data_IF_423042170463
#
_entry.id   IF_423042170463
#
_cell.length_a   1.000
_cell.length_b   1.000
_cell.length_c   1.000
_cell.angle_alpha   90.00
_cell.angle_beta   90.00
_cell.angle_gamma   90.00
#
_symmetry.space_group_name_H-M   'P 1'
#
loop_
_entity.id
_entity.type
_entity.pdbx_description
1 polymer ?
#
# COMPACT_ATOMS: atom_id res chain seq x y z
N UNK A 1 7.42 -17.23 2.45
CA UNK A 1 7.99 -16.21 3.19
C UNK A 1 6.75 -15.62 3.03
N UNK A 2 6.27 -14.68 4.43
CA UNK A 2 5.55 -13.86 4.03
C UNK A 2 7.02 -12.00 3.95
N UNK A 3 6.91 -11.45 3.31
CA UNK A 3 7.81 -10.30 3.12
C UNK A 3 6.81 -9.48 3.65
N UNK A 4 7.46 -8.77 5.35
CA UNK A 4 6.90 -7.60 5.69
C UNK A 4 6.61 -6.69 5.05
N UNK A 5 5.61 -6.84 4.63
CA UNK A 5 4.74 -5.13 3.77
C UNK A 5 4.10 -4.47 4.87
N UNK A 6 4.41 -3.34 5.07
CA UNK A 6 3.74 -1.99 6.33
C UNK A 6 2.22 -2.44 5.87
N UNK A 7 1.21 -2.46 6.71
CA UNK A 7 0.05 -2.76 6.71
C UNK A 7 -0.54 -1.39 7.35
N UNK A 8 -1.78 -0.92 6.83
CA UNK A 8 -2.87 0.01 7.26
C UNK A 8 -4.12 -0.21 7.07
N UNK A 9 -5.00 0.49 7.77
CA UNK A 9 -6.41 -0.18 7.85
C UNK A 9 -6.93 0.45 6.25
N UNK A 10 -7.73 0.42 5.77
CA UNK A 10 -8.67 0.96 4.54
C UNK A 10 -9.28 2.18 5.19
N UNK A 11 -9.79 2.52 6.14
CA UNK A 11 -9.76 3.82 6.88
C UNK A 11 -8.73 4.81 6.88
N UNK A 12 -7.81 4.52 7.37
CA UNK A 12 -6.33 4.99 7.05
C UNK A 12 -5.71 5.60 5.43
N UNK A 13 -5.70 4.81 4.89
CA UNK A 13 -5.40 4.37 3.19
C UNK A 13 -6.43 5.34 2.59
N UNK A 14 -7.70 5.57 2.62
CA UNK A 14 -8.59 6.31 2.00
C UNK A 14 -8.49 7.59 2.85
N UNK A 15 -8.30 8.30 3.91
CA UNK A 15 -7.68 9.43 4.46
C UNK A 15 -6.60 10.11 3.79
N UNK A 16 -5.82 9.89 3.30
CA UNK A 16 -3.90 9.76 3.31
C UNK A 16 -3.70 9.29 1.87
N UNK A 17 -4.34 8.92 0.69
CA UNK A 17 -4.13 8.24 -0.17
C UNK A 17 -3.37 8.76 -1.25
N UNK A 18 -3.61 10.32 -1.58
CA UNK A 18 -2.52 10.87 -2.57
C UNK A 18 -0.80 11.02 -1.55
N UNK A 19 -0.68 11.51 -0.73
CA UNK A 19 0.63 11.01 0.65
C UNK A 19 0.92 9.77 0.52
N UNK A 20 0.12 8.56 0.64
CA UNK A 20 0.33 7.16 0.29
C UNK A 20 0.62 6.84 -0.71
N UNK A 21 0.36 7.55 -2.03
CA UNK A 21 1.13 6.73 -3.25
C UNK A 21 2.24 7.47 -3.46
N UNK A 22 2.44 9.20 -3.03
CA UNK A 22 3.64 9.48 -3.09
C UNK A 22 4.65 8.77 -2.30
N UNK A 23 4.72 8.18 -1.61
CA UNK A 23 5.66 7.51 -0.58
C UNK A 23 5.98 6.34 -0.73
N UNK A 24 4.89 5.38 -1.28
CA UNK A 24 4.93 4.12 -2.39
C UNK A 24 5.90 4.34 -3.28
N UNK A 25 5.56 5.33 -4.27
CA UNK A 25 6.29 5.70 -5.49
C UNK A 25 8.26 5.97 -5.09
N UNK A 26 7.82 6.58 -3.99
CA UNK A 26 9.63 6.99 -3.31
C UNK A 26 10.14 6.06 -2.75
N UNK A 27 9.45 4.74 -1.63
CA UNK A 27 10.26 4.01 -1.16
C UNK A 27 9.95 2.78 -1.66
N UNK A 28 9.46 3.08 -3.18
CA UNK A 28 9.75 1.61 -3.76
C UNK A 28 9.60 0.60 -2.95
N UNK A 29 8.39 0.69 -1.95
CA UNK A 29 7.70 -0.65 -1.17
C UNK A 29 6.35 -0.84 -1.06
N UNK A 30 5.77 -2.08 -1.58
CA UNK A 30 4.76 -2.45 -1.22
C UNK A 30 3.63 -2.15 -0.03
N UNK A 31 2.46 -1.40 0.36
CA UNK A 31 1.99 -1.47 1.30
C UNK A 31 0.32 -2.28 1.05
N UNK A 32 0.23 -2.76 2.21
CA UNK A 32 -1.02 -3.72 2.74
C UNK A 32 -1.93 -2.73 3.16
N UNK A 33 -3.17 -3.26 2.60
CA UNK A 33 -4.12 -2.29 3.16
C UNK A 33 -5.29 -3.46 3.47
N UNK A 34 -5.50 -3.24 4.93
CA UNK A 34 -6.32 -4.28 5.35
C UNK A 34 -8.02 -3.47 5.58
N UNK A 35 -8.68 -4.62 5.13
CA UNK A 35 -10.43 -4.19 5.59
C UNK A 35 -11.05 -5.70 5.73
N UNK A 36 -12.22 -5.49 6.08
CA UNK A 36 -13.07 -6.27 6.67
C UNK A 36 -13.57 -6.77 5.43
N UNK A 37 -13.83 -6.25 4.09
CA UNK A 37 -13.89 -6.82 2.99
C UNK A 37 -13.07 -7.55 1.93
N UNK A 38 -11.55 -7.55 2.70
CA UNK A 38 -10.68 -7.78 1.84
C UNK A 38 -9.71 -7.09 1.86
N UNK A 39 -8.23 -7.72 1.58
CA UNK A 39 -7.08 -7.06 2.10
C UNK A 39 -6.82 -6.78 0.30
N UNK A 40 -5.92 -5.61 0.02
CA UNK A 40 -5.73 -4.78 -1.26
C UNK A 40 -3.86 -4.67 -0.52
N UNK A 41 -3.36 -4.49 -2.13
CA UNK A 41 -1.80 -4.31 -2.14
C UNK A 41 -1.59 -2.84 -3.13
N UNK A 42 -1.43 -1.68 -1.94
CA UNK A 42 -0.44 -0.75 -2.69
C UNK A 42 0.15 -0.78 -3.06
N UNK A 43 1.32 -0.88 -4.54
CA UNK A 43 2.67 -0.89 -4.97
C UNK A 43 2.86 0.41 -5.98
N UNK A 44 4.31 0.75 -6.28
CA UNK A 44 4.78 1.18 -7.34
C UNK A 44 4.27 0.83 -8.92
N UNK A 45 4.12 1.13 -9.79
CA UNK A 45 3.14 0.85 -11.04
C UNK A 45 4.79 0.62 -11.94
N UNK A 46 5.94 0.86 -11.96
CA UNK A 46 7.17 0.79 -12.12
C UNK A 46 8.04 -0.25 -12.09
N UNK A 47 7.61 -1.45 -12.19
CA UNK A 47 8.29 -2.96 -11.82
C UNK A 47 7.82 -3.68 -12.83
N UNK A 48 6.41 -3.57 -13.33
CA UNK A 48 5.68 -4.59 -13.84
C UNK A 48 6.39 -4.53 -15.19
N UNK A 49 7.57 -4.98 -15.89
CA UNK A 49 8.08 -6.05 -16.94
C UNK A 49 8.06 -7.09 -16.14
#
# INVERSE_FOLDING_TARGET
MEVPVISISAGEARKTLIPLIERVNEDRMAVEIISRGGNAVLMPADGSR
#
